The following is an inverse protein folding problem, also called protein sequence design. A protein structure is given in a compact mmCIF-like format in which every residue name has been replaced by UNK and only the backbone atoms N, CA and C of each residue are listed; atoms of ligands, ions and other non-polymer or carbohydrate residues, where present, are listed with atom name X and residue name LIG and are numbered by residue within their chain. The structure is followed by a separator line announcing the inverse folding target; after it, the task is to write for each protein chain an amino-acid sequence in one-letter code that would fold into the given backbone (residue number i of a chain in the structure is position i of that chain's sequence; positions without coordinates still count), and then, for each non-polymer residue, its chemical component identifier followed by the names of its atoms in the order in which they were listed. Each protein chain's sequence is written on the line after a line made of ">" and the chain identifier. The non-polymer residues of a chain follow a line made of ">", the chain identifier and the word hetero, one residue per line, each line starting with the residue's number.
data_IF_622690247403
#
_entry.id   IF_622690247403
#
_cell.length_a   1.000
_cell.length_b   1.000
_cell.length_c   1.000
_cell.angle_alpha   90.00
_cell.angle_beta   90.00
_cell.angle_gamma   90.00
#
_symmetry.space_group_name_H-M   'P 1'
#
loop_
_entity.id
_entity.type
_entity.pdbx_description
1 polymer ?
#
# COMPACT_ATOMS: atom_id res chain seq x y z
N UNK A 1 9.38 -21.30 -15.10
CA UNK A 1 9.15 -20.50 -13.84
C UNK A 1 8.57 -21.77 -13.05
N UNK A 2 8.75 -21.72 -11.00
CA UNK A 2 8.43 -22.82 -10.59
C UNK A 2 6.87 -22.67 -10.81
N UNK A 3 6.19 -23.81 -9.66
CA UNK A 3 4.74 -23.16 -9.06
C UNK A 3 5.14 -23.05 -7.93
N UNK A 4 4.17 -22.70 -7.28
CA UNK A 4 4.19 -22.67 -5.83
C UNK A 4 4.27 -23.77 -4.85
N UNK A 5 3.17 -24.38 -5.44
CA UNK A 5 3.52 -26.03 -5.37
C UNK A 5 4.86 -26.59 -5.10
N UNK A 6 5.24 -26.54 -6.70
CA UNK A 6 6.95 -27.24 -6.64
C UNK A 6 8.06 -26.58 -5.86
N UNK A 7 8.17 -24.90 -5.45
CA UNK A 7 8.14 -24.27 -4.40
C UNK A 7 8.39 -24.73 -3.20
N UNK A 8 6.98 -25.57 -2.86
CA UNK A 8 6.97 -25.91 -1.04
C UNK A 8 7.46 -27.16 -1.23
N UNK A 9 6.86 -28.18 -2.65
CA UNK A 9 7.97 -29.25 -2.67
C UNK A 9 9.22 -29.47 -1.92
N UNK A 10 9.95 -28.48 -2.95
CA UNK A 10 11.42 -28.80 -3.48
C UNK A 10 11.79 -27.90 -1.85
N UNK A 11 11.79 -26.95 -1.57
CA UNK A 11 12.39 -25.68 -0.17
C UNK A 11 11.78 -26.04 0.91
N UNK A 12 10.58 -26.49 0.81
CA UNK A 12 10.02 -27.17 2.01
C UNK A 12 9.48 -28.23 2.16
N UNK A 13 9.69 -29.71 1.95
CA UNK A 13 9.23 -30.96 1.91
C UNK A 13 8.44 -31.71 3.33
N UNK A 14 8.66 -30.56 4.71
CA UNK A 14 8.06 -31.52 5.55
C UNK A 14 7.04 -30.63 5.67
N UNK A 15 6.74 -29.13 5.37
CA UNK A 15 6.02 -28.42 5.57
C UNK A 15 4.53 -28.82 4.54
N UNK A 16 5.49 -29.35 2.95
CA UNK A 16 4.66 -29.52 2.32
C UNK A 16 4.02 -31.03 2.42
N UNK A 17 4.36 -32.01 3.08
CA UNK A 17 4.25 -33.19 3.65
C UNK A 17 2.91 -33.01 4.66
N UNK A 18 3.49 -32.17 5.95
CA UNK A 18 2.52 -32.35 6.97
C UNK A 18 1.23 -31.37 7.37
N UNK A 19 1.40 -30.01 6.42
CA UNK A 19 0.38 -29.26 5.88
C UNK A 19 0.18 -29.07 4.92
N UNK A 20 -0.08 -30.05 3.77
CA UNK A 20 -0.34 -30.16 2.35
C UNK A 20 -1.83 -29.30 1.91
N UNK A 21 -2.47 -29.78 2.91
CA UNK A 21 -4.72 -28.68 2.70
C UNK A 21 -4.11 -27.36 2.77
N UNK A 22 -3.01 -27.05 3.59
CA UNK A 22 -2.68 -25.17 3.67
C UNK A 22 -2.13 -24.75 2.41
N UNK A 23 -1.23 -25.25 2.02
CA UNK A 23 -0.51 -25.21 0.88
C UNK A 23 -1.44 -25.44 -0.34
N UNK A 24 -2.34 -25.83 -0.46
CA UNK A 24 -3.29 -26.04 -1.79
C UNK A 24 -4.55 -25.19 -1.28
N UNK A 25 -4.63 -24.96 -0.32
CA UNK A 25 -5.34 -23.74 -0.43
C UNK A 25 -4.79 -22.49 -0.39
N UNK A 26 -3.45 -21.97 -0.05
CA UNK A 26 -2.75 -21.00 0.05
C UNK A 26 -2.61 -20.97 -1.99
N UNK A 27 -2.44 -21.99 -2.19
CA UNK A 27 -1.99 -21.86 -3.85
C UNK A 27 -3.80 -21.61 -4.36
N UNK A 28 -4.74 -22.18 -4.35
CA UNK A 28 -5.94 -21.44 -4.47
C UNK A 28 -6.12 -19.68 -4.65
N UNK A 29 -5.85 -19.70 -3.11
CA UNK A 29 -6.07 -18.02 -3.08
C UNK A 29 -4.81 -17.25 -3.50
N UNK A 30 -4.22 -17.68 -3.84
CA UNK A 30 -3.08 -16.65 -4.85
C UNK A 30 -3.43 -16.52 -6.00
N UNK A 31 -3.72 -18.04 -6.70
CA UNK A 31 -4.25 -17.51 -7.70
C UNK A 31 -5.83 -16.62 -7.90
N UNK A 32 -6.62 -16.78 -7.07
CA UNK A 32 -8.04 -15.86 -6.97
C UNK A 32 -7.73 -14.33 -6.88
N UNK A 33 -6.57 -14.24 -6.27
CA UNK A 33 -6.05 -13.05 -6.00
C UNK A 33 -5.53 -12.18 -6.98
N UNK A 34 -4.59 -13.13 -8.14
CA UNK A 34 -4.23 -12.70 -9.34
C UNK A 34 -5.15 -12.77 -10.01
N UNK A 35 -6.16 -12.78 -10.14
CA UNK A 35 -7.11 -13.18 -10.81
C UNK A 35 -8.46 -12.12 -10.78
N UNK A 36 -8.19 -11.26 -9.88
CA UNK A 36 -9.20 -10.58 -9.08
C UNK A 36 -8.63 -8.92 -9.39
N UNK A 37 -6.70 -8.80 -9.45
CA UNK A 37 -6.13 -7.79 -8.92
C UNK A 37 -5.41 -7.57 -11.16
N UNK A 38 -5.21 -8.52 -11.70
CA UNK A 38 -4.62 -8.18 -13.15
C UNK A 38 -5.54 -8.54 -14.27
N UNK A 39 -5.23 -7.74 -15.13
CA UNK A 39 -6.34 -7.53 -15.79
C UNK A 39 -5.46 -7.09 -16.99
N UNK A 40 -4.97 -8.56 -17.96
CA UNK A 40 -3.90 -8.10 -19.35
C UNK A 40 -4.46 -7.57 -20.15
N UNK A 41 -5.61 -7.53 -20.82
CA UNK A 41 -5.91 -6.66 -21.87
C UNK A 41 -6.76 -4.91 -21.41
N UNK A 42 -6.28 -4.61 -20.48
CA UNK A 42 -6.44 -3.44 -20.16
C UNK A 42 -5.07 -2.77 -19.26
N UNK A 43 -3.76 -3.69 -19.70
CA UNK A 43 -2.02 -3.47 -19.17
C UNK A 43 -2.38 -2.77 -17.45
N UNK A 44 -2.97 -3.51 -16.76
CA UNK A 44 -3.36 -3.74 -15.33
C UNK A 44 -2.81 -4.34 -14.58
N UNK A 45 -1.75 -4.56 -13.81
CA UNK A 45 -0.99 -5.29 -13.03
C UNK A 45 -0.69 -4.85 -11.58
N UNK A 46 0.09 -5.43 -11.15
CA UNK A 46 0.40 -5.17 -9.28
C UNK A 46 1.43 -3.80 -9.84
N UNK A 47 1.46 -2.71 -9.18
CA UNK A 47 2.08 -1.45 -9.33
C UNK A 47 1.69 -0.65 -10.80
N UNK A 48 0.32 -1.00 -11.13
CA UNK A 48 -0.12 -0.41 -12.56
C UNK A 48 -0.48 1.29 -11.83
N UNK A 49 -1.62 1.02 -11.02
CA UNK A 49 -1.85 2.52 -10.29
C UNK A 49 -1.37 2.79 -8.66
N UNK A 50 -0.41 4.12 -8.79
CA UNK A 50 -0.22 4.56 -7.54
C UNK A 50 -1.10 4.27 -6.51
N UNK A 51 -0.21 4.37 -5.41
CA UNK A 51 -1.26 4.13 -3.92
C UNK A 51 -1.25 5.55 -3.61
N UNK A 52 -2.32 5.97 -3.48
CA UNK A 52 -2.24 7.61 -3.10
C UNK A 52 -2.48 7.84 -1.91
N UNK A 53 -2.42 6.78 -0.78
CA UNK A 53 -2.50 6.98 0.69
C UNK A 53 -1.12 7.52 1.34
N UNK A 54 -0.77 8.19 0.78
CA UNK A 54 0.73 9.29 1.53
C UNK A 54 0.93 9.85 0.34
N UNK A 55 2.56 11.21 0.04
CA UNK A 55 3.37 11.65 -0.73
C UNK A 55 4.01 10.95 -0.86
N UNK A 56 4.89 9.85 -0.60
CA UNK A 56 6.00 9.68 -0.53
C UNK A 56 6.33 9.21 -1.69
N UNK A 57 5.59 8.28 -2.41
CA UNK A 57 6.16 7.50 -3.86
C UNK A 57 5.13 7.90 -4.97
N UNK A 58 3.91 8.70 -4.33
CA UNK A 58 3.25 9.43 -5.11
C UNK A 58 2.85 10.83 -4.76
N UNK A 59 2.20 11.82 -5.79
CA UNK A 59 1.47 13.00 -5.22
C UNK A 59 0.48 12.83 -4.00
N UNK A 60 -0.03 11.72 -3.86
CA UNK A 60 -1.08 11.58 -2.53
C UNK A 60 -2.34 12.30 -2.96
N UNK A 61 -2.71 12.78 -1.52
CA UNK A 61 -3.42 14.03 -0.94
C UNK A 61 -3.04 15.30 -2.13
N UNK A 62 -1.67 15.22 -2.21
CA UNK A 62 -1.76 16.80 -2.83
C UNK A 62 -2.24 16.89 -4.20
N UNK A 63 -2.50 15.95 -5.01
CA UNK A 63 -3.18 15.60 -6.47
C UNK A 63 -4.02 16.62 -6.74
N UNK A 64 -4.90 16.77 -5.78
CA UNK A 64 -6.09 17.55 -5.42
C UNK A 64 -5.81 18.66 -4.48
N UNK A 65 -5.03 18.51 -3.60
CA UNK A 65 -4.33 19.67 -2.54
C UNK A 65 -3.76 20.60 -2.86
N UNK A 66 -3.08 20.74 -4.26
CA UNK A 66 -2.00 21.47 -4.62
C UNK A 66 -2.54 23.19 -4.55
N UNK A 67 -3.23 23.14 -4.67
CA UNK A 67 -3.96 24.97 -4.22
C UNK A 67 -4.43 25.29 -6.15
N UNK A 68 -4.47 24.45 -6.52
CA UNK A 68 -4.59 24.82 -8.44
C UNK A 68 -6.22 24.28 -8.67
N UNK A 69 -7.05 23.70 -7.72
CA UNK A 69 -8.11 23.34 -7.86
C UNK A 69 -9.18 24.33 -7.63
N UNK A 70 -9.48 25.18 -7.88
CA UNK A 70 -10.63 26.48 -7.69
C UNK A 70 -11.63 26.47 -8.41
N UNK A 71 -12.93 26.37 -8.03
CA UNK A 71 -14.44 26.35 -8.64
C UNK A 71 -14.56 28.07 -9.37
N UNK A 72 -15.50 28.13 -9.88
CA UNK A 72 -15.83 29.42 -10.71
C UNK A 72 -16.42 30.26 -9.79
N UNK A 73 -16.93 30.11 -8.27
CA UNK A 73 -17.18 30.70 -7.51
C UNK A 73 -16.21 31.25 -6.54
N UNK A 74 -15.39 30.58 -6.58
CA UNK A 74 -14.11 30.53 -5.80
C UNK A 74 -13.68 30.14 -4.39
N UNK A 75 -14.29 28.58 -4.54
CA UNK A 75 -13.92 27.46 -3.69
C UNK A 75 -12.58 26.97 -4.01
N UNK A 76 -11.72 27.57 -3.31
CA UNK A 76 -10.27 26.40 -3.43
C UNK A 76 -10.46 24.90 -2.35
N UNK A 77 -9.63 23.85 -2.90
CA UNK A 77 -9.07 22.92 -2.43
C UNK A 77 -8.20 22.94 -1.26
N UNK A 78 -8.36 23.71 0.23
CA UNK A 78 -7.01 23.44 0.76
C UNK A 78 -5.97 22.97 1.18
N UNK A 79 -4.71 23.05 1.03
CA UNK A 79 -3.44 22.58 1.11
C UNK A 79 -3.44 22.56 3.14
N UNK A 80 -4.35 21.95 3.70
CA UNK A 80 -4.60 21.73 5.07
C UNK A 80 -4.75 20.05 5.59
N UNK A 81 -3.08 19.92 5.53
CA UNK A 81 -2.76 18.33 6.15
C UNK A 81 -3.83 17.85 7.18
N UNK A 82 -3.86 18.76 8.32
CA UNK A 82 -4.75 18.37 9.70
C UNK A 82 -6.33 18.20 9.54
N UNK A 83 -6.81 18.39 7.91
CA UNK A 83 -7.86 17.85 7.72
C UNK A 83 -7.84 16.02 7.74
N UNK A 84 -7.16 15.39 7.48
CA UNK A 84 -6.37 14.03 7.65
C UNK A 84 -5.51 13.39 8.48
N UNK A 85 -4.44 14.47 9.07
CA UNK A 85 -3.63 14.08 10.05
C UNK A 85 -3.44 14.45 11.33
N UNK A 86 -3.15 14.22 12.21
CA UNK A 86 -3.04 15.02 13.51
C UNK A 86 -1.28 14.82 13.45
N UNK A 87 -1.19 15.82 13.06
CA UNK A 87 0.36 16.30 12.94
C UNK A 87 0.87 16.75 14.29
N UNK A 88 1.96 16.23 15.11
CA UNK A 88 2.14 16.15 16.28
C UNK A 88 3.62 16.80 16.44
N UNK A 89 4.11 17.05 15.38
CA UNK A 89 5.69 17.71 15.04
C UNK A 89 5.54 17.81 13.77
N UNK A 90 5.79 19.44 12.98
CA UNK A 90 6.11 19.11 11.74
C UNK A 90 7.71 20.07 11.49
N UNK A 91 8.88 19.63 11.55
CA UNK A 91 10.22 20.49 10.92
C UNK A 91 10.61 20.98 12.41
N UNK A 92 10.36 20.27 13.31
CA UNK A 92 11.27 20.64 14.58
C UNK A 92 12.24 19.39 14.63
N UNK A 93 13.17 20.07 14.94
CA UNK A 93 14.27 19.32 15.21
C UNK A 93 14.86 18.34 16.05
N UNK A 94 14.54 18.48 17.09
CA UNK A 94 14.01 17.54 18.33
C UNK A 94 12.67 17.75 19.39
N UNK A 95 11.86 17.07 18.54
CA UNK A 95 10.36 17.08 18.57
C UNK A 95 10.21 16.21 20.26
N UNK A 96 9.44 17.06 21.02
CA UNK A 96 9.39 16.41 22.79
C UNK A 96 8.86 15.18 22.70
N UNK A 97 7.77 15.18 21.76
CA UNK A 97 6.50 14.01 21.37
C UNK A 97 7.33 12.88 21.48
N UNK A 98 8.58 12.96 21.10
CA UNK A 98 9.36 11.39 21.08
C UNK A 98 9.81 11.33 21.89
N UNK A 99 10.42 12.19 22.85
CA UNK A 99 10.93 11.43 23.94
C UNK A 99 9.21 11.27 25.40
N UNK A 100 8.19 11.29 25.08
CA UNK A 100 7.45 11.40 25.50
C UNK A 100 6.61 10.22 25.24
N UNK A 101 7.08 9.59 23.76
CA UNK A 101 6.36 8.27 23.12
C UNK A 101 7.39 7.10 23.53
N UNK A 102 8.50 7.29 24.00
CA UNK A 102 9.66 6.73 24.14
C UNK A 102 10.48 6.00 22.93
N UNK A 103 9.85 6.97 21.69
CA UNK A 103 11.33 6.81 20.58
C UNK A 103 12.21 7.33 20.52
N UNK A 104 13.06 8.16 21.14
CA UNK A 104 14.58 8.68 21.67
C UNK A 104 15.58 7.49 22.29
#
# INVERSE_FOLDING_TARGET
>A
AATLDAFYQTNYPGVYRDKRPLVDAAVKEVQAIYLRNVFPRMKVSWGTYLNNLGHQDSPGCFRCHDGSHTSADGRTIPMDCDTCHSLLAVDDPDPKVLADLGLK
#
